data_IF_291938878435
#
_entry.id   IF_291938878435
#
_cell.length_a   1.000
_cell.length_b   1.000
_cell.length_c   1.000
_cell.angle_alpha   90.00
_cell.angle_beta   90.00
_cell.angle_gamma   90.00
#
_symmetry.space_group_name_H-M   'P 1'
#
loop_
_entity.id
_entity.type
_entity.pdbx_description
1 polymer ?
#
# COMPACT_ATOMS: atom_id res chain seq x y z
N UNK A 1 -11.27 2.84 16.71
CA UNK A 1 -10.86 1.99 15.42
C UNK A 1 -11.61 0.81 15.43
N UNK A 2 -11.38 -0.19 14.41
CA UNK A 2 -12.07 -1.38 14.54
C UNK A 2 -10.47 -2.34 14.58
N UNK A 3 -11.31 -3.66 14.79
CA UNK A 3 -10.04 -4.66 14.96
C UNK A 3 -9.34 -4.88 13.41
N UNK A 4 -10.20 -5.00 12.81
CA UNK A 4 -10.10 -4.98 11.19
C UNK A 4 -9.14 -4.18 10.76
N UNK A 5 -9.44 -2.90 10.92
CA UNK A 5 -8.26 -1.68 10.85
C UNK A 5 -6.93 -2.28 11.22
N UNK A 6 -7.38 -2.42 12.32
CA UNK A 6 -5.64 -2.94 12.99
C UNK A 6 -4.87 -4.26 12.26
N UNK A 7 -5.28 -4.92 12.25
CA UNK A 7 -5.14 -6.13 10.80
C UNK A 7 -5.13 -5.97 9.95
N UNK A 8 -5.54 -4.86 8.88
CA UNK A 8 -5.20 -4.45 7.40
C UNK A 8 -3.69 -3.72 7.75
N UNK A 9 -3.90 -2.84 8.56
CA UNK A 9 -2.66 -2.21 8.80
C UNK A 9 -0.67 -3.30 9.28
N UNK A 10 -1.39 -4.41 9.81
CA UNK A 10 -0.52 -5.43 10.21
C UNK A 10 0.10 -5.54 8.58
N UNK A 11 -1.45 -6.60 8.31
CA UNK A 11 -1.29 -7.39 7.10
C UNK A 11 0.24 -6.56 6.03
N UNK A 12 -0.33 -5.63 5.91
CA UNK A 12 0.65 -4.15 5.01
C UNK A 12 1.77 -4.45 5.32
N UNK A 13 2.14 -3.83 6.92
CA UNK A 13 3.29 -3.68 7.66
C UNK A 13 3.98 -4.98 6.85
N UNK A 14 3.80 -6.35 7.16
CA UNK A 14 4.27 -7.48 6.66
C UNK A 14 4.23 -8.22 5.69
N UNK A 15 3.49 -7.69 4.54
CA UNK A 15 3.71 -7.55 2.72
C UNK A 15 4.83 -6.53 2.81
N UNK A 16 5.36 -5.77 3.59
CA UNK A 16 6.43 -5.34 3.65
C UNK A 16 7.84 -5.42 4.45
N UNK A 17 7.56 -7.55 4.61
CA UNK A 17 8.78 -7.29 5.36
C UNK A 17 9.50 -6.33 6.43
N UNK A 18 8.25 -5.78 7.34
CA UNK A 18 8.97 -4.49 8.10
C UNK A 18 8.24 -4.95 9.52
N UNK A 19 9.29 -4.61 10.59
CA UNK A 19 9.27 -4.80 12.21
C UNK A 19 8.44 -3.44 12.53
N UNK A 20 7.61 -3.33 13.22
CA UNK A 20 6.51 -2.12 14.04
C UNK A 20 7.88 -1.23 14.51
N UNK A 21 9.21 -1.44 14.76
CA UNK A 21 10.00 -0.14 15.43
C UNK A 21 10.46 -0.01 13.45
N UNK A 22 10.60 -0.50 12.25
CA UNK A 22 10.90 0.32 11.09
C UNK A 22 10.00 0.80 10.33
N UNK A 23 8.53 0.51 10.69
CA UNK A 23 7.46 0.74 10.13
C UNK A 23 7.16 2.45 11.13
N UNK A 24 7.74 2.17 12.32
CA UNK A 24 7.53 3.67 13.03
C UNK A 24 8.58 4.74 12.58
N UNK A 25 9.62 4.24 12.15
CA UNK A 25 10.70 4.79 11.30
C UNK A 25 10.59 5.82 10.51
N UNK A 26 9.54 4.92 9.37
CA UNK A 26 9.00 5.51 8.25
C UNK A 26 8.02 6.57 8.13
N UNK A 27 7.32 5.87 8.81
CA UNK A 27 6.20 6.61 9.20
C UNK A 27 6.31 8.22 10.39
N UNK A 28 7.45 7.85 10.42
CA UNK A 28 7.73 9.61 11.96
C UNK A 28 7.18 9.12 13.10
N UNK A 29 6.61 7.99 13.41
CA UNK A 29 6.11 7.31 14.55
C UNK A 29 6.77 6.83 15.90
N UNK A 30 6.46 6.76 16.96
CA UNK A 30 6.78 5.90 18.17
C UNK A 30 6.68 4.44 17.72
N UNK A 31 7.52 3.06 18.11
CA UNK A 31 7.04 2.28 17.96
C UNK A 31 5.60 1.70 18.63
N UNK A 32 5.37 2.21 20.06
CA UNK A 32 4.27 2.03 20.79
C UNK A 32 3.09 2.36 20.11
N UNK A 33 2.94 3.70 19.08
CA UNK A 33 1.20 4.08 18.60
C UNK A 33 1.20 2.73 17.39
N UNK A 34 2.44 2.24 16.87
CA UNK A 34 2.47 1.14 16.08
C UNK A 34 1.60 0.44 16.25
N UNK A 35 1.78 -0.75 17.55
CA UNK A 35 1.68 -1.36 18.18
C UNK A 35 -0.04 -0.98 18.80
N UNK A 36 -0.51 0.06 19.24
CA UNK A 36 -1.45 0.29 19.70
C UNK A 36 -2.54 0.72 18.43
N UNK A 37 -2.25 0.67 16.94
CA UNK A 37 -3.23 0.85 15.91
C UNK A 37 -3.09 -0.39 15.60
N UNK A 38 -2.34 -1.17 15.52
CA UNK A 38 -2.22 -3.03 14.83
C UNK A 38 -3.76 -3.49 16.06
N UNK A 39 -3.25 -3.17 17.16
CA UNK A 39 -4.05 -4.09 18.47
C UNK A 39 -5.30 -3.27 18.52
N UNK A 40 -5.90 -2.11 18.11
CA UNK A 40 -7.22 -1.34 17.97
C UNK A 40 -7.25 -0.85 19.36
N UNK A 41 -6.11 -0.53 20.11
CA UNK A 41 -6.02 0.02 21.19
C UNK A 41 -5.67 1.33 21.13
N UNK A 42 -6.09 2.12 19.92
CA UNK A 42 -6.03 3.87 20.10
C UNK A 42 -6.41 3.94 18.77
N UNK A 43 -7.23 4.38 18.06
CA UNK A 43 -7.06 5.04 16.63
C UNK A 43 -6.02 6.24 16.06
N UNK A 44 -5.78 6.16 14.89
CA UNK A 44 -4.24 7.30 14.28
C UNK A 44 -5.38 8.60 14.18
N UNK A 45 -4.84 9.67 14.47
CA UNK A 45 -4.90 10.87 13.91
C UNK A 45 -5.12 10.49 12.14
N UNK A 46 -5.59 11.53 11.61
CA UNK A 46 -5.68 12.00 10.05
C UNK A 46 -4.23 12.18 9.60
N UNK A 47 -3.56 12.68 10.32
CA UNK A 47 -2.50 12.85 10.15
C UNK A 47 -1.60 11.46 10.04
N UNK A 48 -1.81 10.58 11.71
CA UNK A 48 -1.02 9.35 11.70
C UNK A 48 -1.53 8.39 10.64
N UNK A 49 -2.73 8.60 10.02
CA UNK A 49 -3.20 7.28 9.53
C UNK A 49 -2.48 7.84 7.58
N UNK A 50 -2.14 9.25 7.46
CA UNK A 50 -1.69 9.26 6.29
C UNK A 50 -0.09 9.12 6.44
N UNK A 51 0.42 9.23 7.22
CA UNK A 51 2.02 9.11 7.40
C UNK A 51 2.08 7.21 7.23
N UNK A 52 1.52 6.96 7.61
CA UNK A 52 1.02 5.13 7.92
C UNK A 52 0.55 4.64 6.35
N UNK A 53 -0.03 5.11 5.45
CA UNK A 53 -0.25 5.00 4.53
C UNK A 53 0.93 5.15 3.53
N UNK A 54 0.98 6.21 3.60
CA UNK A 54 2.24 6.50 3.02
C UNK A 54 4.08 5.61 3.00
N UNK A 55 4.06 5.72 4.59
CA UNK A 55 5.22 4.45 4.72
C UNK A 55 5.06 3.34 4.21
N UNK A 56 3.57 2.55 4.21
CA UNK A 56 3.35 1.47 3.63
C UNK A 56 3.14 1.53 2.10
N UNK A 57 2.83 2.79 0.98
CA UNK A 57 2.83 2.97 -0.24
C UNK A 57 1.53 2.36 -0.75
N UNK A 58 0.33 2.32 0.37
CA UNK A 58 -1.06 2.01 0.06
C UNK A 58 -1.69 3.36 0.36
N UNK A 59 -3.39 3.27 -0.10
CA UNK A 59 -4.67 4.45 0.24
C UNK A 59 -4.41 4.35 1.15
N UNK A 60 -5.58 5.35 2.07
CA UNK A 60 -5.54 5.75 3.13
C UNK A 60 -7.23 4.38 3.49
N UNK A 61 -7.83 4.38 1.84
CA UNK A 61 -9.59 4.02 1.93
C UNK A 61 -9.12 2.10 1.89
N UNK A 62 -7.75 1.72 1.74
CA UNK A 62 -7.02 0.50 1.70
C UNK A 62 -7.34 0.00 3.55
N UNK A 63 -6.59 0.52 4.25
CA UNK A 63 -6.49 0.86 5.73
C UNK A 63 -8.03 0.67 5.83
N UNK A 64 -8.59 1.47 5.60
CA UNK A 64 -10.12 1.64 6.20
C UNK A 64 -10.86 0.51 5.98
N UNK A 65 -10.51 0.06 4.67
CA UNK A 65 -11.30 -1.20 4.46
C UNK A 65 -12.29 -1.29 3.32
N UNK A 66 -12.53 0.45 2.73
CA UNK A 66 -13.13 0.12 1.51
C UNK A 66 -12.36 -0.56 0.30
N UNK A 67 -11.61 -0.58 0.07
CA UNK A 67 -10.72 -1.37 -0.93
C UNK A 67 -10.78 -2.57 -0.65
N UNK A 68 -10.71 -3.40 -1.58
CA UNK A 68 -10.29 -5.27 -1.20
C UNK A 68 -8.69 -5.18 -1.18
N UNK A 69 -7.76 -4.79 -2.26
CA UNK A 69 -6.66 -4.49 -3.10
C UNK A 69 -5.85 -3.55 -2.16
N UNK A 70 -4.46 -3.98 -1.85
CA UNK A 70 -3.67 -2.77 -1.46
C UNK A 70 -3.09 -2.03 -2.76
N UNK A 71 -4.23 -1.34 -3.51
CA UNK A 71 -3.58 -0.61 -4.92
C UNK A 71 -2.21 0.45 -4.15
N UNK A 72 -1.39 0.21 -4.67
CA UNK A 72 0.15 0.71 -4.38
C UNK A 72 -0.04 1.90 -4.70
N UNK A 73 -0.12 3.20 -3.97
CA UNK A 73 0.23 4.93 -3.78
C UNK A 73 1.78 5.08 -4.30
N UNK A 74 2.06 4.16 -4.19
CA UNK A 74 4.00 4.18 -3.60
C UNK A 74 4.43 5.23 -4.85
N UNK A 75 5.63 6.19 -4.36
CA UNK A 75 6.23 6.76 -5.78
C UNK A 75 6.46 6.36 -6.87
N UNK A 76 6.79 5.19 -7.17
CA UNK A 76 7.00 4.47 -8.55
C UNK A 76 5.52 4.82 -9.46
N UNK A 77 4.41 4.24 -8.53
CA UNK A 77 3.03 4.41 -9.37
C UNK A 77 2.52 5.76 -9.52
N UNK A 78 2.98 6.87 -8.53
CA UNK A 78 2.85 8.11 -9.22
C UNK A 78 3.96 8.51 -9.94
N UNK A 79 5.04 8.73 -10.09
CA UNK A 79 5.64 8.35 -10.96
C UNK A 79 4.92 7.95 -12.75
N UNK A 80 4.89 6.76 -12.22
CA UNK A 80 4.40 6.14 -13.96
C UNK A 80 2.80 6.70 -14.30
N UNK A 81 2.61 6.82 -13.36
CA UNK A 81 1.08 7.66 -13.74
C UNK A 81 1.48 8.91 -14.71
N UNK A 82 2.32 9.79 -14.10
CA UNK A 82 2.85 11.14 -14.46
C UNK A 82 3.94 11.42 -15.52
N UNK A 83 4.26 10.39 -15.92
CA UNK A 83 4.95 10.04 -17.31
C UNK A 83 4.23 9.66 -18.36
N UNK A 84 3.49 8.43 -17.88
CA UNK A 84 2.24 7.98 -18.55
C UNK A 84 1.32 9.27 -19.13
N UNK A 85 0.95 10.06 -18.76
CA UNK A 85 0.37 11.25 -18.76
C UNK A 85 1.14 11.98 -20.06
N UNK A 86 1.89 11.96 -20.01
CA UNK A 86 2.79 12.63 -21.57
C UNK A 86 3.06 11.84 -22.45
N UNK A 87 2.74 10.82 -22.38
CA UNK A 87 3.32 9.71 -23.34
C UNK A 87 2.35 9.91 -24.49
N UNK A 88 2.25 9.46 -25.95
CA UNK A 88 1.36 9.38 -26.80
C UNK A 88 0.25 8.40 -26.76
N UNK A 89 -0.76 8.55 -27.71
CA UNK A 89 -1.84 7.56 -27.26
C UNK A 89 -1.34 5.81 -28.12
N UNK A 90 -0.53 6.23 -28.79
CA UNK A 90 0.14 4.26 -28.89
C UNK A 90 1.27 4.53 -27.92
N UNK A 91 2.01 5.04 -27.75
CA UNK A 91 2.50 4.97 -26.51
C UNK A 91 2.08 4.53 -25.33
N UNK A 92 0.94 4.95 -25.31
CA UNK A 92 0.39 4.49 -23.94
C UNK A 92 -0.19 2.96 -24.01
N UNK A 93 -0.81 2.71 -25.40
CA UNK A 93 -1.74 1.40 -25.35
C UNK A 93 -0.55 0.57 -25.34
N UNK A 94 0.52 0.57 -25.89
CA UNK A 94 2.37 -0.09 -25.72
C UNK A 94 2.39 -0.48 -24.45
N UNK A 95 2.78 0.69 -23.25
CA UNK A 95 2.25 0.57 -21.77
C UNK A 95 1.45 -0.05 -21.37
N UNK A 96 0.22 -0.20 -21.47
CA UNK A 96 -1.30 -0.74 -21.10
C UNK A 96 -0.35 -2.61 -21.46
N UNK A 97 -0.29 -2.33 -22.54
CA UNK A 97 -0.09 -4.22 -23.06
C UNK A 97 1.11 -4.88 -22.12
N UNK A 98 2.53 -3.95 -21.91
CA UNK A 98 3.39 -4.44 -21.02
C UNK A 98 2.03 -4.47 -19.75
N UNK A 99 1.68 -3.66 -19.34
CA UNK A 99 0.95 -4.05 -17.51
C UNK A 99 0.05 -5.60 -17.65
N UNK A 100 -0.47 -5.57 -18.80
CA UNK A 100 -1.50 -6.80 -18.88
C UNK A 100 -0.91 -8.44 -18.87
N UNK A 101 0.27 -8.01 -19.76
CA UNK A 101 1.21 -9.62 -19.52
C UNK A 101 1.63 -9.65 -18.87
N UNK A 102 2.79 -8.47 -17.81
CA UNK A 102 2.62 -8.40 -17.00
C UNK A 102 1.84 -9.16 -15.39
N UNK A 103 0.67 -8.43 -14.91
CA UNK A 103 -0.36 -9.55 -14.55
C UNK A 103 -0.36 -10.42 -14.69
N UNK A 104 -0.71 -11.03 -16.09
CA UNK A 104 -1.06 -12.48 -16.43
C UNK A 104 -0.25 -13.13 -15.81
N UNK A 105 1.09 -13.05 -15.83
CA UNK A 105 2.79 -13.86 -15.85
C UNK A 105 2.54 -13.78 -14.51
N UNK A 106 2.05 -13.03 -13.46
CA UNK A 106 2.16 -12.99 -12.03
C UNK A 106 1.07 -13.94 -11.75
N UNK A 107 -0.34 -14.21 -12.53
CA UNK A 107 -1.15 -14.89 -11.91
C UNK A 107 -0.95 -16.63 -12.50
N UNK A 108 0.02 -16.95 -13.65
CA UNK A 108 0.40 -18.19 -13.75
C UNK A 108 1.17 -18.83 -12.64
N UNK A 109 2.15 -17.56 -12.07
CA UNK A 109 2.86 -18.09 -11.12
C UNK A 109 2.25 -18.67 -9.87
N UNK A 110 0.95 -17.87 -9.31
CA UNK A 110 0.57 -17.83 -8.44
C UNK A 110 -0.47 -19.33 -8.06
N UNK A 111 -0.71 -19.75 -9.17
CA UNK A 111 -1.36 -21.14 -9.29
C UNK A 111 -0.75 -22.58 -9.23
N UNK A 112 0.70 -22.18 -9.02
CA UNK A 112 1.72 -23.35 -9.14
C UNK A 112 2.23 -23.74 -7.32
N UNK A 113 1.61 -23.41 -6.26
CA UNK A 113 2.02 -23.41 -4.76
C UNK A 113 1.02 -23.91 -4.06
#
# INVERSE_FOLDING_TARGET
MSVEFGNRLREAREKKGLSQAEMAQKSGLQPSAVSHFESGRRAPSFDNLRKLADALSVTIDFLLGRESEPHSSGPTVQKLFRDFEKLSADDQETVAGFAEMLAAKNRQKGNGE
#
